data_IF_532821503484
#
_entry.id   IF_532821503484
#
_cell.length_a   1.000
_cell.length_b   1.000
_cell.length_c   1.000
_cell.angle_alpha   90.00
_cell.angle_beta   90.00
_cell.angle_gamma   90.00
#
_symmetry.space_group_name_H-M   'P 1'
#
loop_
_entity.id
_entity.type
_entity.pdbx_description
1 polymer ?
#
# COMPACT_ATOMS: atom_id res chain seq x y z
N UNK A 1 2.44 21.19 -14.02
CA UNK A 1 2.48 20.58 -13.54
C UNK A 1 1.85 20.85 -12.87
N UNK A 2 2.59 20.22 -12.90
CA UNK A 2 2.38 19.91 -12.08
C UNK A 2 2.73 19.76 -11.52
N UNK A 3 2.74 20.29 -11.42
CA UNK A 3 2.77 19.95 -11.09
C UNK A 3 3.07 20.27 -10.54
N UNK A 4 2.85 20.35 -10.69
CA UNK A 4 2.97 20.20 -9.87
C UNK A 4 2.92 20.13 -9.04
N UNK A 5 2.59 19.94 -9.13
CA UNK A 5 3.19 19.58 -8.38
C UNK A 5 2.97 19.35 -7.92
N UNK A 6 2.45 19.72 -8.45
CA UNK A 6 2.43 19.56 -7.79
C UNK A 6 2.72 18.76 -6.50
N UNK A 7 2.33 19.03 -6.49
CA UNK A 7 2.53 18.84 -6.15
C UNK A 7 2.05 17.94 -5.53
N UNK A 8 0.79 17.50 -4.66
CA UNK A 8 -0.18 16.87 -4.35
C UNK A 8 -0.71 16.45 -5.10
N UNK A 9 -1.26 15.68 -5.44
CA UNK A 9 -1.94 15.33 -5.98
C UNK A 9 -3.58 15.16 -5.26
N UNK A 10 -4.50 16.00 -5.80
CA UNK A 10 -5.32 15.74 -4.67
C UNK A 10 -6.04 14.46 -5.57
N UNK A 11 -6.02 13.22 -5.17
CA UNK A 11 -6.79 12.63 -6.27
C UNK A 11 -8.11 11.90 -5.79
N UNK A 12 -9.15 11.85 -6.82
CA UNK A 12 -9.94 11.11 -6.37
C UNK A 12 -9.52 9.80 -7.11
N UNK A 13 -8.30 10.08 -8.07
CA UNK A 13 -8.33 8.95 -8.99
C UNK A 13 -7.84 8.12 -8.22
N UNK A 14 -8.49 6.84 -9.22
CA UNK A 14 -7.92 5.74 -8.68
C UNK A 14 -6.35 5.23 -8.91
N UNK A 15 -5.50 5.82 -10.01
CA UNK A 15 -4.47 4.88 -9.83
C UNK A 15 -3.98 6.46 -10.43
N UNK A 16 -2.61 5.93 -9.57
CA UNK A 16 -1.72 7.26 -9.02
C UNK A 16 -0.03 6.78 -9.93
N UNK A 17 0.06 5.31 -9.72
CA UNK A 17 1.32 5.02 -10.52
C UNK A 17 0.79 3.87 -11.39
N UNK A 18 1.05 3.88 -13.06
CA UNK A 18 0.10 3.30 -13.71
C UNK A 18 1.40 2.29 -13.74
N UNK A 19 1.30 0.99 -14.50
CA UNK A 19 2.08 0.36 -14.94
C UNK A 19 3.40 0.39 -15.74
N UNK A 20 4.54 0.22 -15.56
CA UNK A 20 5.51 0.54 -15.96
C UNK A 20 6.00 1.85 -15.39
N UNK A 21 5.53 2.73 -14.44
CA UNK A 21 6.39 3.41 -14.05
C UNK A 21 6.72 3.19 -12.56
N UNK A 22 7.60 4.10 -12.03
CA UNK A 22 8.14 3.96 -11.09
C UNK A 22 8.22 5.57 -9.98
N UNK A 23 8.16 5.69 -8.98
CA UNK A 23 8.52 6.81 -7.75
C UNK A 23 9.23 6.20 -7.12
N UNK A 24 10.49 6.81 -6.33
CA UNK A 24 11.06 6.74 -5.32
C UNK A 24 10.71 8.11 -4.24
N UNK A 25 10.84 7.88 -2.99
CA UNK A 25 10.33 9.23 -2.33
C UNK A 25 9.04 8.44 -1.23
N UNK A 26 8.38 10.07 -0.54
CA UNK A 26 7.35 9.84 0.45
C UNK A 26 6.47 10.17 -0.81
N UNK A 27 5.16 9.40 -0.64
CA UNK A 27 4.12 9.58 -1.12
C UNK A 27 3.02 9.85 0.13
N UNK A 28 2.48 10.96 -0.05
CA UNK A 28 0.89 11.27 0.77
C UNK A 28 -0.24 12.01 0.16
N UNK A 29 -1.43 11.47 0.46
CA UNK A 29 -2.13 10.98 -0.19
C UNK A 29 -3.64 11.46 0.71
N UNK A 30 -4.65 11.53 0.20
CA UNK A 30 -5.95 11.45 1.20
C UNK A 30 -6.78 10.52 -0.04
N UNK A 31 -8.26 10.17 0.50
CA UNK A 31 -8.78 9.52 -0.53
C UNK A 31 -8.49 7.77 -0.89
N UNK A 32 -8.64 7.60 -2.14
CA UNK A 32 -8.75 6.12 -2.56
C UNK A 32 -7.61 6.42 -3.37
N UNK A 33 -6.73 5.23 -3.30
CA UNK A 33 -5.51 5.92 -5.05
C UNK A 33 -4.97 3.82 -4.90
N UNK A 34 -4.75 3.62 -6.15
CA UNK A 34 -3.93 2.84 -6.70
C UNK A 34 -3.05 2.86 -6.97
N UNK A 35 -1.65 1.72 -6.87
CA UNK A 35 -0.43 1.45 -7.50
C UNK A 35 -0.71 0.46 -8.51
N UNK A 36 0.11 0.56 -9.66
CA UNK A 36 0.44 -0.64 -10.47
C UNK A 36 1.49 -0.72 -10.92
N UNK A 37 2.20 0.51 -10.77
CA UNK A 37 3.57 0.46 -10.77
C UNK A 37 4.87 0.24 -9.53
N UNK A 38 5.72 1.00 -9.95
CA UNK A 38 7.25 0.50 -8.85
C UNK A 38 7.18 1.57 -7.73
N UNK A 39 7.34 1.56 -6.61
CA UNK A 39 7.49 2.40 -5.33
C UNK A 39 8.67 2.06 -4.18
N UNK A 40 9.72 2.80 -4.15
CA UNK A 40 10.76 2.67 -3.37
C UNK A 40 9.99 3.79 -2.61
N UNK A 41 10.15 3.55 -1.35
CA UNK A 41 10.45 4.74 -0.32
C UNK A 41 9.30 4.70 0.98
N UNK A 42 8.33 5.70 1.27
CA UNK A 42 6.91 5.98 2.27
C UNK A 42 5.85 6.23 1.81
N UNK A 43 5.02 5.49 2.13
CA UNK A 43 3.53 5.29 2.24
C UNK A 43 2.88 6.12 3.23
N UNK A 44 2.34 7.07 3.11
CA UNK A 44 1.36 7.83 4.02
C UNK A 44 -0.12 8.47 3.58
N UNK A 45 -0.95 8.26 4.23
CA UNK A 45 -2.53 7.97 3.97
C UNK A 45 -3.33 8.01 4.70
N UNK A 46 -4.63 8.49 4.92
CA UNK A 46 -5.39 8.59 5.97
C UNK A 46 -6.24 7.91 5.06
N UNK A 47 -6.38 7.06 3.88
CA UNK A 47 -7.63 6.96 2.83
C UNK A 47 -7.07 5.24 2.73
N UNK A 48 -7.51 5.21 1.68
CA UNK A 48 -7.62 3.34 0.86
C UNK A 48 -6.40 3.36 -0.10
N UNK A 49 -5.29 2.53 0.41
CA UNK A 49 -4.82 1.82 -0.60
C UNK A 49 -4.60 0.84 -1.97
N UNK A 50 -4.78 0.77 -2.87
CA UNK A 50 -4.77 -0.65 -3.41
C UNK A 50 -3.98 -0.82 -4.48
N UNK A 51 -2.80 -1.76 -4.09
CA UNK A 51 -2.39 -2.26 -5.16
C UNK A 51 -2.59 -3.19 -6.13
N UNK A 52 -2.40 -2.94 -7.66
CA UNK A 52 -2.56 -4.02 -8.35
C UNK A 52 -1.59 -5.16 -9.14
N UNK A 53 -2.10 -5.63 -9.61
CA UNK A 53 -1.19 -7.06 -10.26
C UNK A 53 0.26 -6.05 -10.88
N UNK A 54 0.66 -5.15 -10.92
CA UNK A 54 1.80 -4.77 -11.48
C UNK A 54 2.42 -4.10 -10.56
N UNK A 55 1.62 -4.00 -9.45
CA UNK A 55 2.53 -2.91 -8.10
C UNK A 55 3.82 -3.76 -7.39
N UNK A 56 4.74 -3.46 -7.62
CA UNK A 56 6.26 -3.48 -6.82
C UNK A 56 6.72 -2.40 -6.06
N UNK A 57 6.01 -2.73 -4.62
CA UNK A 57 6.07 -1.79 -3.60
C UNK A 57 6.97 -2.00 -2.28
N UNK A 58 8.41 -1.51 -2.53
CA UNK A 58 9.15 -1.64 -1.05
C UNK A 58 9.17 -0.69 -0.44
N UNK A 59 8.30 -0.61 0.50
CA UNK A 59 7.95 0.89 1.33
C UNK A 59 7.59 0.27 2.54
N UNK A 60 8.30 1.43 3.36
CA UNK A 60 7.42 1.34 4.58
C UNK A 60 5.60 1.91 4.66
N UNK A 61 4.74 1.33 4.35
CA UNK A 61 3.05 2.33 4.55
C UNK A 61 2.68 2.04 5.66
N UNK A 62 2.07 3.50 5.86
CA UNK A 62 1.18 3.48 7.07
C UNK A 62 -0.41 4.20 6.12
N UNK A 63 -1.17 3.06 6.02
CA UNK A 63 -2.53 3.90 5.03
C UNK A 63 -3.77 3.80 6.53
N UNK A 64 -4.85 4.00 6.12
CA UNK A 64 -6.13 3.53 6.62
C UNK A 64 -6.90 2.12 6.16
N UNK A 65 -6.62 1.64 5.14
CA UNK A 65 -7.23 0.40 4.52
C UNK A 65 -6.37 -0.01 3.71
N UNK A 66 -5.23 -0.93 3.56
CA UNK A 66 -5.07 -1.47 2.32
C UNK A 66 -5.38 -2.26 1.67
N UNK A 67 -5.18 -2.41 0.36
CA UNK A 67 -5.80 -3.74 -0.35
C UNK A 67 -5.04 -4.55 -1.22
N UNK A 68 -4.18 -5.35 -1.24
CA UNK A 68 -3.13 -5.76 -2.33
C UNK A 68 -3.62 -6.68 -2.75
N UNK A 69 -4.23 -6.42 -4.32
CA UNK A 69 -5.12 -6.99 -4.71
C UNK A 69 -3.76 -8.05 -5.83
N UNK A 70 -2.89 -7.71 -5.90
CA UNK A 70 -1.71 -8.60 -6.46
C UNK A 70 -0.61 -8.09 -6.24
N UNK A 71 0.49 -8.26 -7.33
CA UNK A 71 1.76 -7.85 -7.13
C UNK A 71 2.65 -8.29 -6.40
N UNK A 72 3.68 -7.75 -5.75
CA UNK A 72 4.91 -7.78 -4.51
C UNK A 72 4.58 -6.23 -4.06
N UNK A 73 4.38 -6.47 -2.27
CA UNK A 73 4.96 -5.69 -1.49
C UNK A 73 6.23 -6.21 -0.46
N UNK A 74 6.89 -5.01 0.27
CA UNK A 74 7.76 -5.70 0.77
C UNK A 74 7.89 -4.27 1.89
N UNK A 75 8.40 -4.38 3.02
CA UNK A 75 8.38 -3.48 3.91
C UNK A 75 7.73 -3.68 5.38
N UNK A 76 7.52 -3.15 5.79
CA UNK A 76 6.95 -2.53 6.96
C UNK A 76 5.38 -1.70 6.73
N UNK A 77 4.29 -2.66 6.88
CA UNK A 77 3.03 -2.11 6.56
C UNK A 77 2.07 -2.23 7.71
N UNK A 78 1.75 -0.88 7.87
CA UNK A 78 0.66 -0.60 9.33
C UNK A 78 -0.79 -0.24 8.43
N UNK A 79 -1.51 -0.59 9.07
CA UNK A 79 -3.32 0.20 8.50
C UNK A 79 -3.54 0.36 9.88
N UNK A 80 -4.31 1.03 9.91
CA UNK A 80 -5.37 1.72 10.95
C UNK A 80 -6.71 0.55 11.44
N UNK A 81 -7.32 0.61 9.98
CA UNK A 81 -8.26 0.07 9.79
C UNK A 81 -8.49 -1.33 9.74
N UNK A 82 -8.12 -1.98 8.08
CA UNK A 82 -7.60 -3.00 7.97
C UNK A 82 -6.75 -3.42 6.57
N UNK A 83 -6.29 -5.01 6.62
CA UNK A 83 -5.50 -5.32 5.41
C UNK A 83 -6.39 -6.43 4.65
N UNK A 84 -6.21 -6.02 3.60
CA UNK A 84 -6.69 -7.28 2.67
C UNK A 84 -5.69 -8.07 1.65
N UNK A 85 -5.05 -9.04 1.37
CA UNK A 85 -4.63 -9.58 0.62
C UNK A 85 -4.94 -10.62 0.32
N UNK A 86 -5.34 -10.50 -1.31
CA UNK A 86 -6.04 -11.10 -2.38
C UNK A 86 -4.97 -12.56 -2.81
N UNK A 87 -5.36 -13.76 -3.35
CA UNK A 87 -4.46 -14.98 -3.67
C UNK A 87 -3.45 -14.74 -4.64
N UNK A 88 -3.42 -13.83 -5.32
CA UNK A 88 -2.46 -13.13 -6.59
C UNK A 88 -1.11 -12.79 -5.73
N UNK A 89 -1.01 -11.87 -4.80
CA UNK A 89 -0.38 -11.05 -4.06
C UNK A 89 0.89 -11.56 -3.06
N UNK A 90 1.75 -10.97 -3.07
CA UNK A 90 3.04 -11.46 -2.38
C UNK A 90 3.38 -10.30 -1.08
N UNK A 91 3.68 -10.72 0.05
CA UNK A 91 3.85 -9.90 0.84
C UNK A 91 4.65 -10.38 1.30
N UNK A 92 5.93 -9.52 1.84
CA UNK A 92 6.93 -9.79 2.51
C UNK A 92 7.43 -8.82 3.77
N UNK A 93 7.46 -9.37 4.72
CA UNK A 93 8.03 -8.21 6.10
C UNK A 93 6.73 -8.23 7.16
N UNK A 94 6.45 -7.03 7.30
CA UNK A 94 5.84 -7.22 8.62
C UNK A 94 4.83 -5.98 8.42
N UNK A 95 3.29 -6.85 8.78
CA UNK A 95 2.27 -6.30 8.68
C UNK A 95 1.10 -6.20 9.78
N UNK A 96 0.78 -4.97 10.11
CA UNK A 96 -0.04 -4.76 11.62
C UNK A 96 -1.31 -4.22 11.17
N UNK A 97 -2.32 -4.50 11.69
CA UNK A 97 -3.49 -4.22 11.90
C UNK A 97 -4.51 -4.61 12.34
N UNK A 98 -5.91 -3.79 12.78
CA UNK A 98 -6.73 -4.36 13.54
C UNK A 98 -7.48 -5.64 12.84
N UNK A 99 -7.41 -5.81 11.94
CA UNK A 99 -8.13 -7.26 10.93
C UNK A 99 -7.37 -7.25 9.54
N UNK A 100 -6.96 -8.31 9.78
CA UNK A 100 -6.26 -8.95 8.56
C UNK A 100 -6.89 -10.05 7.61
N UNK A 101 -7.47 -9.62 6.42
CA UNK A 101 -7.86 -11.08 5.51
C UNK A 101 -6.92 -11.72 4.27
N UNK A 102 -6.20 -12.50 4.71
CA UNK A 102 -5.33 -12.84 3.48
C UNK A 102 -6.36 -14.39 2.72
N UNK A 103 -6.45 -13.96 1.73
CA UNK A 103 -7.35 -14.91 0.76
C UNK A 103 -6.48 -16.03 0.80
N UNK A 104 -7.15 -17.40 0.12
CA UNK A 104 -5.90 -18.84 -0.37
C UNK A 104 -5.02 -18.26 -1.23
N UNK A 105 -3.86 -18.93 -1.32
CA UNK A 105 -2.89 -18.21 -2.30
C UNK A 105 -2.32 -17.70 -2.00
N UNK A 106 -2.55 -16.28 -1.60
CA UNK A 106 -1.44 -15.57 -1.16
C UNK A 106 -0.12 -15.81 -0.46
N UNK A 107 1.17 -15.30 -0.54
CA UNK A 107 1.89 -15.36 0.00
C UNK A 107 2.39 -14.90 0.89
N UNK A 108 2.75 -15.14 2.46
CA UNK A 108 3.32 -14.02 3.14
C UNK A 108 4.20 -14.45 4.11
N UNK A 109 5.36 -13.87 3.73
CA UNK A 109 6.24 -14.27 4.02
C UNK A 109 7.29 -13.27 5.50
N UNK A 110 7.03 -13.02 6.75
CA UNK A 110 7.43 -12.41 7.86
C UNK A 110 6.53 -12.49 9.08
N UNK A 111 6.49 -11.35 9.42
CA UNK A 111 5.15 -11.33 10.51
C UNK A 111 3.92 -10.73 10.63
N UNK A 112 2.97 -10.87 11.13
CA UNK A 112 1.26 -10.39 10.98
C UNK A 112 0.66 -9.94 12.31
N UNK A 113 0.87 -8.55 12.91
CA UNK A 113 -0.06 -8.53 14.03
C UNK A 113 -1.08 -8.10 14.12
N UNK A 114 -2.26 -8.71 14.38
CA UNK A 114 -3.42 -8.52 14.22
C UNK A 114 -3.70 -7.93 15.87
N UNK A 115 -5.11 -6.82 15.79
CA UNK A 115 -5.52 -5.93 16.80
C UNK A 115 -5.27 -4.35 16.57
N UNK A 116 -5.56 -3.83 18.34
CA UNK A 116 -5.31 -2.75 17.97
C UNK A 116 -3.48 -2.36 17.65
N UNK A 117 -3.22 -1.39 16.61
CA UNK A 117 -2.77 -0.69 16.08
C UNK A 117 -1.84 0.40 17.38
N UNK A 118 -0.74 -0.32 17.26
CA UNK A 118 -0.23 1.36 18.81
C UNK A 118 0.24 2.32 18.16
N UNK A 119 0.51 3.22 18.11
CA UNK A 119 1.15 4.54 17.63
C UNK A 119 2.03 4.98 18.32
N UNK A 120 3.07 4.81 18.08
CA UNK A 120 3.95 4.93 19.10
C UNK A 120 5.27 5.47 18.62
#
# INVERSE_FOLDING_TARGET
>A
MMSETDDEPVLELDTLLGRGTSFEGKLVFDGRTRIDGKLLGEVRSDGVLVLGDGADVDATVNVRVLIVRGGTLRGTIRATESIEVYSTAKVYGSLAAPEVAIEKGAVIEGSVRMGPVEES
#
